data_IF_875017814553
#
_entry.id   IF_875017814553
#
_cell.length_a   1.000
_cell.length_b   1.000
_cell.length_c   1.000
_cell.angle_alpha   90.00
_cell.angle_beta   90.00
_cell.angle_gamma   90.00
#
_symmetry.space_group_name_H-M   'P 1'
#
loop_
_entity.id
_entity.type
_entity.pdbx_description
1 polymer ?
#
# COMPACT_ATOMS: atom_id res chain seq x y z
N UNK A 1 2.44 6.04 18.06
CA UNK A 1 0.52 5.73 17.67
C UNK A 1 0.68 4.92 16.30
N UNK A 2 -0.15 4.04 15.79
CA UNK A 2 -0.10 3.21 14.34
C UNK A 2 -0.31 4.81 13.26
N UNK A 3 0.17 3.94 12.10
CA UNK A 3 0.23 4.83 10.98
C UNK A 3 -0.77 3.97 9.71
N UNK A 4 -1.03 4.51 9.29
CA UNK A 4 -2.30 3.74 7.65
C UNK A 4 -1.23 4.39 6.19
N UNK A 5 -1.09 3.76 5.60
CA UNK A 5 -0.71 3.96 3.73
C UNK A 5 -1.65 3.49 3.27
N UNK A 6 -1.98 4.50 2.78
CA UNK A 6 -3.47 4.46 1.76
C UNK A 6 -2.60 4.59 0.51
N UNK A 7 -3.31 3.34 -0.46
CA UNK A 7 -2.34 3.56 -1.74
C UNK A 7 -3.55 3.18 -2.59
N UNK A 8 -4.28 4.44 -3.52
CA UNK A 8 -4.66 4.22 -4.42
C UNK A 8 -4.43 3.61 -6.09
N UNK A 9 -4.42 2.81 -6.85
CA UNK A 9 -4.24 2.46 -7.72
C UNK A 9 -4.80 2.05 -8.91
N UNK A 10 -4.19 2.15 -10.13
CA UNK A 10 -4.81 1.60 -11.36
C UNK A 10 -3.42 0.62 -11.78
N UNK A 11 -4.09 -0.53 -12.43
CA UNK A 11 -3.25 -1.95 -12.78
C UNK A 11 -3.13 -1.47 -14.26
N UNK A 12 -1.77 -0.88 -14.65
CA UNK A 12 -1.62 -1.19 -16.38
C UNK A 12 -1.23 -2.62 -16.72
N UNK A 13 -0.52 -2.86 -15.95
CA UNK A 13 0.32 -4.54 -16.68
C UNK A 13 0.19 -5.42 -15.62
N UNK A 14 -1.04 -6.44 -15.76
CA UNK A 14 -1.60 -7.24 -14.21
C UNK A 14 -0.94 -8.27 -14.79
N UNK A 15 0.01 -8.98 -15.60
CA UNK A 15 1.30 -10.02 -15.19
C UNK A 15 2.54 -9.29 -14.46
N UNK A 16 3.23 -8.43 -14.53
CA UNK A 16 4.51 -7.39 -14.03
C UNK A 16 3.19 -7.63 -12.66
N UNK A 17 2.17 -6.90 -12.44
CA UNK A 17 1.54 -6.79 -11.01
C UNK A 17 1.39 -7.93 -10.78
N UNK A 18 1.19 -9.16 -10.87
CA UNK A 18 1.49 -10.07 -9.95
C UNK A 18 3.07 -10.99 -9.45
N UNK A 19 3.46 -10.29 -10.20
CA UNK A 19 5.01 -10.57 -9.67
C UNK A 19 5.10 -9.52 -8.59
N UNK A 20 4.75 -8.50 -8.65
CA UNK A 20 4.86 -7.25 -6.99
C UNK A 20 4.32 -8.09 -6.18
N UNK A 21 2.80 -8.21 -6.48
CA UNK A 21 2.20 -8.83 -5.75
C UNK A 21 2.81 -9.89 -4.85
N UNK A 22 3.80 -10.49 -5.13
CA UNK A 22 4.44 -12.04 -4.50
C UNK A 22 5.57 -11.20 -3.79
N UNK A 23 6.37 -9.95 -4.13
CA UNK A 23 7.69 -9.56 -3.69
C UNK A 23 6.95 -8.56 -2.41
N UNK A 24 5.77 -8.39 -2.58
CA UNK A 24 5.78 -7.21 -1.49
C UNK A 24 5.44 -7.30 0.24
N UNK A 25 4.13 -8.29 -0.16
CA UNK A 25 3.57 -8.38 1.29
C UNK A 25 4.82 -9.05 2.51
N UNK A 26 6.38 -9.97 1.99
CA UNK A 26 6.90 -10.12 3.17
C UNK A 26 7.97 -9.43 3.76
N UNK A 27 7.93 -8.11 2.39
CA UNK A 27 8.63 -6.73 3.13
C UNK A 27 7.62 -5.54 3.80
N UNK A 28 6.57 -5.76 3.83
CA UNK A 28 5.42 -4.97 4.87
C UNK A 28 5.36 -5.82 6.03
N UNK A 29 5.23 -7.07 5.95
CA UNK A 29 5.55 -7.87 7.42
C UNK A 29 7.17 -7.58 8.66
N UNK A 30 8.15 -7.79 7.66
CA UNK A 30 9.36 -7.16 7.81
C UNK A 30 9.64 -6.22 8.67
N UNK A 31 8.80 -4.83 8.09
CA UNK A 31 8.72 -3.66 8.83
C UNK A 31 7.84 -3.42 10.00
N UNK A 32 7.01 -4.55 10.02
CA UNK A 32 5.93 -4.54 11.26
C UNK A 32 4.65 -4.16 10.80
N UNK A 33 4.62 -3.87 9.17
CA UNK A 33 3.45 -3.60 8.80
C UNK A 33 2.51 -5.16 8.93
N UNK A 34 1.25 -4.43 8.68
CA UNK A 34 -0.07 -5.70 7.73
C UNK A 34 -0.49 -4.82 6.91
N UNK A 35 -1.69 -6.16 6.14
CA UNK A 35 -2.61 -5.51 5.46
C UNK A 35 -3.78 -5.23 5.87
N UNK A 36 -4.52 -4.53 5.70
CA UNK A 36 -5.78 -4.21 6.55
C UNK A 36 -7.29 -4.29 5.41
N UNK A 37 -6.98 -3.69 4.00
CA UNK A 37 -7.63 -4.11 2.96
C UNK A 37 -6.59 -4.14 2.08
N UNK A 38 -6.86 -4.97 0.72
CA UNK A 38 -5.79 -5.22 -0.33
C UNK A 38 -6.45 -5.24 -1.62
N UNK A 39 -7.48 -4.56 -2.17
CA UNK A 39 -7.77 -4.62 -3.35
C UNK A 39 -9.28 -5.23 -3.19
N UNK A 40 -9.95 -5.37 -2.09
CA UNK A 40 -11.70 -6.11 -2.56
C UNK A 40 -12.05 -5.18 -3.33
N UNK A 41 -13.69 -4.81 -3.14
CA UNK A 41 -14.73 -4.50 -3.25
C UNK A 41 -14.40 -3.13 -2.63
N UNK A 42 -14.49 -2.08 -3.80
CA UNK A 42 -14.56 -0.78 -3.38
C UNK A 42 -16.54 0.04 -3.41
N UNK A 43 -16.68 0.53 -2.53
CA UNK A 43 -17.97 1.40 -2.76
C UNK A 43 -17.74 2.48 -2.64
N UNK A 44 -18.06 3.44 -3.61
CA UNK A 44 -17.52 4.63 -3.32
C UNK A 44 -18.88 5.54 -2.55
N UNK A 45 -18.36 6.48 -1.88
CA UNK A 45 -19.59 7.01 -1.29
C UNK A 45 -19.77 8.14 -1.67
N UNK A 46 -19.15 9.04 -1.53
CA UNK A 46 -19.20 10.74 -1.86
C UNK A 46 -17.71 11.34 -2.51
N UNK A 47 -18.02 12.49 -3.24
CA UNK A 47 -17.41 13.33 -3.91
C UNK A 47 -16.24 12.93 -5.21
N UNK A 48 -17.40 11.81 -5.76
CA UNK A 48 -16.53 11.34 -7.17
C UNK A 48 -15.11 10.59 -7.23
N UNK A 49 -14.66 10.03 -5.99
CA UNK A 49 -13.67 9.20 -6.01
C UNK A 49 -14.14 8.04 -6.15
N UNK A 50 -13.19 7.78 -7.56
CA UNK A 50 -13.42 5.76 -8.31
C UNK A 50 -12.59 5.39 -7.82
N UNK A 51 -12.19 4.72 -6.34
CA UNK A 51 -10.67 4.44 -7.07
C UNK A 51 -11.05 2.79 -7.49
N UNK A 52 -9.81 2.13 -8.28
CA UNK A 52 -10.12 0.81 -8.91
C UNK A 52 -9.70 -0.45 -8.30
N UNK A 53 -8.82 0.39 -7.36
CA UNK A 53 -7.91 -0.42 -6.18
C UNK A 53 -7.55 0.30 -5.06
N UNK A 54 -7.58 -0.15 -3.86
CA UNK A 54 -7.64 0.58 -2.77
C UNK A 54 -6.70 -0.75 -2.09
N UNK A 55 -5.59 0.09 -1.37
CA UNK A 55 -4.76 -0.86 -0.16
C UNK A 55 -4.80 -0.15 0.70
N UNK A 56 -4.85 -0.55 2.32
CA UNK A 56 -4.82 -0.19 3.38
C UNK A 56 -3.80 -0.85 3.65
N UNK A 57 -2.41 -0.48 4.49
CA UNK A 57 -1.48 -0.88 5.45
C UNK A 57 -1.47 -0.14 6.99
N UNK A 58 -1.42 -1.20 7.83
CA UNK A 58 -1.23 -0.66 9.28
C UNK A 58 0.30 -0.63 9.36
N UNK A 59 1.18 0.13 9.99
CA UNK A 59 2.30 -0.14 10.31
C UNK A 59 2.42 0.58 12.11
N UNK A 60 3.58 0.49 12.86
CA UNK A 60 3.92 0.75 14.56
C UNK A 60 3.73 2.14 13.97
N UNK A 61 4.16 2.51 13.25
CA UNK A 61 4.72 3.88 13.12
C UNK A 61 4.72 5.02 11.58
N UNK A 62 4.82 6.30 11.50
CA UNK A 62 4.96 6.67 9.93
C UNK A 62 6.23 6.64 10.19
N UNK A 63 7.09 7.06 11.28
CA UNK A 63 8.50 6.23 10.62
C UNK A 63 8.80 5.16 9.99
N UNK A 64 8.28 4.08 10.62
CA UNK A 64 8.23 2.29 10.36
C UNK A 64 7.36 2.47 9.04
N UNK A 65 6.53 2.92 8.50
CA UNK A 65 6.54 3.00 7.17
C UNK A 65 7.21 3.79 6.06
N UNK A 66 8.01 4.86 6.35
CA UNK A 66 8.43 5.31 5.39
C UNK A 66 9.90 4.44 5.61
N UNK A 67 10.43 3.47 6.65
CA UNK A 67 11.75 2.98 6.67
C UNK A 67 11.50 2.10 5.26
N UNK A 68 9.81 1.58 6.14
CA UNK A 68 9.23 0.18 4.26
C UNK A 68 9.65 0.66 3.38
N UNK A 69 8.94 1.71 2.97
CA UNK A 69 9.47 1.86 1.48
C UNK A 69 10.25 2.66 0.69
N UNK A 70 11.49 3.31 1.62
CA UNK A 70 12.90 3.46 1.15
C UNK A 70 13.83 2.06 1.63
N UNK A 71 13.31 1.00 1.89
CA UNK A 71 14.17 -0.48 2.02
C UNK A 71 14.74 -1.00 0.89
N UNK A 72 16.23 -1.32 0.96
CA UNK A 72 16.58 -1.74 -0.09
C UNK A 72 16.18 -3.47 -0.51
N UNK A 73 14.63 -3.86 0.61
CA UNK A 73 13.92 -5.11 0.27
C UNK A 73 12.62 -5.25 -0.22
N UNK A 74 12.06 -3.75 -0.15
CA UNK A 74 10.89 -2.81 -0.88
C UNK A 74 11.23 -2.32 -2.57
N UNK A 75 12.30 -2.16 -2.21
CA UNK A 75 12.92 -1.50 -3.38
C UNK A 75 12.84 -2.39 -5.27
N UNK A 76 12.98 -3.54 -5.20
CA UNK A 76 12.52 -4.24 -6.39
C UNK A 76 10.57 -4.09 -6.60
N UNK A 77 10.14 -4.60 -5.63
CA UNK A 77 8.78 -4.68 -5.48
C UNK A 77 8.25 -3.37 -5.89
N UNK A 78 9.03 -2.22 -4.98
CA UNK A 78 8.42 -0.56 -5.66
C UNK A 78 8.58 -0.67 -6.91
N UNK A 79 10.02 -0.73 -7.73
CA UNK A 79 10.20 -0.81 -9.35
C UNK A 79 9.16 -1.50 -10.09
N UNK A 80 8.59 -2.27 -9.48
CA UNK A 80 7.98 -3.23 -10.25
C UNK A 80 6.22 -2.82 -10.33
N UNK A 81 5.88 -2.30 -9.18
CA UNK A 81 4.72 -1.51 -9.04
C UNK A 81 4.33 -0.29 -9.84
N UNK A 82 6.18 0.42 -10.01
CA UNK A 82 5.94 1.46 -10.78
C UNK A 82 5.36 1.57 -12.48
N UNK A 83 6.01 0.47 -12.63
CA UNK A 83 6.00 -0.19 -14.06
C UNK A 83 4.73 -0.88 -14.34
N UNK A 84 4.04 -1.15 -13.23
CA UNK A 84 2.95 -1.85 -13.86
C UNK A 84 1.24 -1.43 -13.34
N UNK A 85 1.65 0.22 -12.70
CA UNK A 85 0.74 0.85 -12.20
C UNK A 85 0.71 2.18 -11.88
N UNK A 86 -0.44 2.77 -12.40
CA UNK A 86 -0.31 4.19 -11.90
C UNK A 86 -0.47 4.21 -10.10
N UNK A 87 -0.38 5.08 -9.24
CA UNK A 87 -0.28 5.11 -7.91
C UNK A 87 -0.48 6.49 -7.40
N UNK A 88 -1.46 6.53 -6.09
CA UNK A 88 -1.31 7.59 -5.62
C UNK A 88 -1.01 7.08 -4.08
N UNK A 89 -0.49 7.15 -3.58
CA UNK A 89 -0.11 6.93 -1.80
C UNK A 89 0.06 7.40 -0.84
N UNK A 90 -0.84 7.72 -0.11
CA UNK A 90 -0.25 8.92 0.93
C UNK A 90 0.58 7.46 2.93
N UNK A 91 0.98 8.23 3.40
CA UNK A 91 0.66 7.92 4.96
C UNK A 91 0.22 8.71 6.23
N UNK A 92 -0.66 8.36 6.49
CA UNK A 92 -1.19 9.37 7.97
C UNK A 92 -0.86 8.49 9.17
N UNK A 93 -0.88 9.53 10.31
CA UNK A 93 -0.91 8.93 12.01
C UNK A 93 -2.53 8.30 12.13
N UNK A 94 -2.37 7.11 12.96
CA UNK A 94 -4.02 7.04 13.36
C UNK A 94 -3.95 7.32 14.46
N UNK A 95 -5.15 7.11 15.21
CA UNK A 95 -5.83 7.33 16.90
C UNK A 95 -5.90 6.10 17.19
N UNK A 96 -5.30 6.35 18.88
CA UNK A 96 -5.95 4.77 19.30
C UNK A 96 -7.31 4.72 20.00
N UNK A 97 -8.21 3.58 19.95
CA UNK A 97 -9.05 3.55 19.84
C UNK A 97 -9.33 4.26 21.29
N UNK A 98 -10.25 5.16 21.54
CA UNK A 98 -11.16 5.63 22.44
C UNK A 98 -11.86 4.86 23.28
#
# INVERSE_FOLDING_TARGET
MPAYVINDMEITDPLRFEEYKRLSPPTVAAYGGRFLARGGEVSPLEGGWQPKRLVILEFPSVAQAHAWLNSPEYAPARRLRQLSANSRMVVIDGMLPS
#
